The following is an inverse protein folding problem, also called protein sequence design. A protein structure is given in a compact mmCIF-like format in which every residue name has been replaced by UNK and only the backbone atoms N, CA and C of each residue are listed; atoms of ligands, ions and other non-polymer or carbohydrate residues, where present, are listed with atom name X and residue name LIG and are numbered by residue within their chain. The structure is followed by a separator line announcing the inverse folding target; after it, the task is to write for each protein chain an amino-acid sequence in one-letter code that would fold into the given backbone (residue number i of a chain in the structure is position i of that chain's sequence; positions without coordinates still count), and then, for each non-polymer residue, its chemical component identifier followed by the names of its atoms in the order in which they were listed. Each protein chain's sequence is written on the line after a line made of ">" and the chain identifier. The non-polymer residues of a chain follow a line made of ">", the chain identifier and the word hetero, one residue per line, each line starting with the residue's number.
data_IF_728703513788
#
_entry.id   IF_728703513788
#
_cell.length_a   1.000
_cell.length_b   1.000
_cell.length_c   1.000
_cell.angle_alpha   90.00
_cell.angle_beta   90.00
_cell.angle_gamma   90.00
#
_symmetry.space_group_name_H-M   'P 1'
#
loop_
_entity.id
_entity.type
_entity.pdbx_description
1 polymer ?
#
# COMPACT_ATOMS: atom_id res chain seq x y z
N UNK A 1 9.43 -2.62 -12.82
CA UNK A 1 9.65 -3.31 -11.61
C UNK A 1 8.47 -3.11 -11.35
N UNK A 2 7.60 -4.31 -11.34
CA UNK A 2 6.14 -4.05 -10.99
C UNK A 2 6.11 -4.30 -9.40
N UNK A 3 5.62 -3.95 -8.44
CA UNK A 3 5.12 -4.34 -6.92
C UNK A 3 4.24 -5.36 -7.02
N UNK A 4 3.76 -5.64 -7.99
CA UNK A 4 2.74 -6.86 -7.95
C UNK A 4 3.30 -8.16 -8.09
N UNK A 5 4.30 -8.42 -8.23
CA UNK A 5 5.24 -9.65 -8.09
C UNK A 5 4.93 -10.19 -6.96
N UNK A 6 4.90 -11.69 -7.04
CA UNK A 6 4.77 -11.65 -5.22
C UNK A 6 6.07 -12.02 -4.46
N UNK A 7 6.54 -11.24 -3.75
CA UNK A 7 7.72 -11.05 -2.89
C UNK A 7 7.32 -11.57 -1.64
N UNK A 8 7.05 -12.55 -1.63
CA UNK A 8 7.35 -14.19 -0.59
C UNK A 8 8.62 -13.33 0.32
N UNK A 9 7.98 -13.72 1.67
CA UNK A 9 9.43 -13.43 2.37
C UNK A 9 10.33 -14.31 1.85
N UNK A 10 9.86 -15.08 0.77
CA UNK A 10 11.21 -16.32 0.75
C UNK A 10 11.64 -16.21 -0.86
N UNK A 11 10.60 -15.60 -1.79
CA UNK A 11 11.50 -14.71 -2.87
C UNK A 11 12.60 -13.78 -2.60
N UNK A 12 12.00 -13.00 -1.49
CA UNK A 12 13.38 -11.94 -1.31
C UNK A 12 14.45 -12.53 -0.57
N UNK A 13 14.04 -13.89 -0.12
CA UNK A 13 15.37 -14.02 0.84
C UNK A 13 16.37 -15.33 0.42
N UNK A 14 15.74 -15.89 -1.37
CA UNK A 14 16.08 -16.48 -2.33
C UNK A 14 17.23 -15.28 -2.75
N UNK A 15 16.46 -14.27 -3.34
CA UNK A 15 17.28 -13.24 -3.99
C UNK A 15 18.59 -12.85 -3.08
N UNK A 16 18.26 -12.43 -2.02
CA UNK A 16 19.77 -12.20 -1.17
C UNK A 16 20.18 -13.24 -1.05
N UNK A 17 20.26 -14.70 -1.33
CA UNK A 17 21.05 -15.88 -1.17
C UNK A 17 21.36 -16.05 0.63
N UNK A 18 19.53 -16.33 1.13
CA UNK A 18 19.77 -15.97 2.48
C UNK A 18 18.80 -17.33 2.41
N UNK A 19 18.81 -18.18 3.67
CA UNK A 19 17.75 -18.54 4.14
C UNK A 19 16.87 -17.67 4.77
N UNK A 20 15.10 -18.13 4.91
CA UNK A 20 14.40 -17.20 4.97
C UNK A 20 14.51 -17.12 6.63
N UNK A 21 14.79 -17.67 7.59
CA UNK A 21 15.23 -17.08 8.91
C UNK A 21 16.51 -16.07 9.13
N UNK A 22 17.44 -16.37 8.28
CA UNK A 22 18.36 -15.51 8.02
C UNK A 22 18.42 -14.11 7.84
N UNK A 23 17.77 -13.93 6.34
CA UNK A 23 16.67 -12.79 6.26
C UNK A 23 16.15 -12.37 6.86
N UNK A 24 15.09 -12.60 7.76
CA UNK A 24 14.38 -12.28 8.93
C UNK A 24 14.77 -11.45 10.06
N UNK A 25 15.65 -12.18 10.07
CA UNK A 25 16.46 -11.68 11.27
C UNK A 25 17.47 -10.49 11.49
N UNK A 26 18.57 -10.88 10.46
CA UNK A 26 19.10 -9.67 9.59
C UNK A 26 18.63 -8.40 9.29
N UNK A 27 17.14 -8.66 8.84
CA UNK A 27 16.15 -7.57 8.57
C UNK A 27 15.69 -6.93 9.71
N UNK A 28 14.83 -7.95 10.56
CA UNK A 28 14.74 -6.63 12.23
C UNK A 28 15.82 -6.19 12.21
N UNK A 29 16.80 -6.67 12.49
CA UNK A 29 18.25 -5.78 13.39
C UNK A 29 18.19 -4.88 12.86
N UNK A 30 17.92 -4.99 11.72
CA UNK A 30 18.80 -3.69 10.61
C UNK A 30 17.29 -2.71 10.45
N UNK A 31 16.25 -2.92 10.22
CA UNK A 31 15.09 -2.10 10.48
C UNK A 31 14.23 -1.36 11.52
N UNK A 32 14.28 -2.72 12.69
CA UNK A 32 13.65 -2.26 13.83
C UNK A 32 12.25 -3.68 13.60
N UNK A 33 11.74 -3.77 12.84
CA UNK A 33 10.27 -4.78 12.69
C UNK A 33 10.56 -5.93 11.83
N UNK A 34 9.91 -6.49 12.14
CA UNK A 34 9.25 -7.75 11.28
C UNK A 34 9.18 -7.34 9.77
N UNK A 35 10.10 -8.37 8.60
CA UNK A 35 9.38 -8.23 7.47
C UNK A 35 7.94 -8.37 7.26
N UNK A 36 7.29 -9.04 7.83
CA UNK A 36 6.19 -9.15 7.31
C UNK A 36 4.97 -7.50 8.00
N UNK A 37 5.19 -7.18 8.76
CA UNK A 37 4.42 -5.90 9.15
C UNK A 37 5.63 -4.92 8.36
N UNK A 38 6.63 -4.53 7.85
CA UNK A 38 7.20 -4.04 7.07
C UNK A 38 6.42 -4.10 5.53
N UNK A 39 6.86 -5.31 5.05
CA UNK A 39 5.92 -5.43 4.13
C UNK A 39 4.53 -4.70 3.99
N UNK A 40 3.53 -4.86 4.56
CA UNK A 40 2.33 -4.91 4.78
C UNK A 40 1.87 -3.78 5.06
N UNK A 41 2.94 -2.78 5.62
CA UNK A 41 3.24 -0.68 5.50
C UNK A 41 3.29 -0.77 4.24
N UNK A 42 4.24 -1.37 3.40
CA UNK A 42 4.49 -1.03 2.46
C UNK A 42 3.33 -0.95 1.13
N UNK A 43 2.77 -2.00 1.17
CA UNK A 43 1.33 -2.61 0.60
C UNK A 43 0.81 -1.58 0.75
N UNK A 44 -0.08 -1.65 1.83
CA UNK A 44 -0.67 -0.11 2.41
C UNK A 44 -0.56 1.19 1.61
N UNK A 45 0.95 1.58 1.55
CA UNK A 45 1.31 2.92 0.69
C UNK A 45 0.67 2.68 -0.43
N UNK A 46 1.86 1.62 -1.24
CA UNK A 46 0.84 1.65 -2.16
C UNK A 46 -0.28 1.58 -3.14
N UNK A 47 -1.31 1.27 -2.20
CA UNK A 47 -2.73 1.47 -2.08
C UNK A 47 -3.37 2.63 -2.45
N UNK A 48 -2.64 3.68 -1.13
CA UNK A 48 -2.89 4.26 -1.16
C UNK A 48 -2.52 5.56 -2.28
N UNK A 49 -1.83 5.47 -3.23
CA UNK A 49 -1.17 5.71 -4.29
C UNK A 49 -1.95 5.41 -5.30
N UNK A 50 -2.38 4.43 -5.37
CA UNK A 50 -3.29 3.73 -6.22
C UNK A 50 -4.95 4.62 -6.24
N UNK A 51 -5.09 4.43 -4.74
CA UNK A 51 -6.61 5.37 -4.63
C UNK A 51 -6.41 6.64 -4.99
N UNK A 52 -5.53 7.39 -4.97
CA UNK A 52 -5.34 8.72 -5.20
C UNK A 52 -5.15 9.17 -6.78
N UNK A 53 -4.48 8.21 -7.25
CA UNK A 53 -3.93 8.52 -8.81
C UNK A 53 -5.20 7.91 -9.42
N UNK A 54 -5.73 6.86 -9.69
CA UNK A 54 -6.40 6.37 -9.94
C UNK A 54 -7.81 5.65 -9.81
N UNK A 55 -9.04 5.65 -10.55
CA UNK A 55 -10.25 5.31 -10.34
C UNK A 55 -10.71 3.50 -10.25
N UNK A 56 -9.50 2.91 -10.30
CA UNK A 56 -9.30 1.43 -10.36
C UNK A 56 -10.66 0.71 -9.28
N UNK A 57 -11.05 -0.23 -9.76
CA UNK A 57 -11.85 -1.42 -8.62
C UNK A 57 -11.07 -1.30 -7.44
N UNK A 58 -11.84 -1.94 -6.28
CA UNK A 58 -10.97 -2.64 -4.83
C UNK A 58 -10.03 -3.81 -5.30
N UNK A 59 -10.89 -4.40 -6.32
CA UNK A 59 -9.96 -5.75 -6.54
C UNK A 59 -8.66 -5.50 -7.22
N UNK A 60 -9.45 -4.73 -8.20
CA UNK A 60 -7.45 -4.23 -8.99
C UNK A 60 -6.59 -3.33 -8.28
N UNK A 61 -7.20 -2.53 -7.00
CA UNK A 61 -6.14 -2.29 -6.26
C UNK A 61 -5.46 -3.21 -5.43
N UNK A 62 -6.22 -4.16 -4.91
CA UNK A 62 -6.08 -5.11 -3.70
C UNK A 62 -4.84 -6.16 -4.34
N UNK A 63 -5.47 -6.42 -5.88
CA UNK A 63 -3.91 -6.90 -6.92
C UNK A 63 -2.74 -6.48 -6.89
N UNK A 64 -2.85 -5.15 -7.08
CA UNK A 64 -1.58 -4.60 -7.85
C UNK A 64 -0.92 -4.09 -6.56
N UNK A 65 -1.47 -4.03 -5.33
CA UNK A 65 -0.90 -3.87 -4.16
C UNK A 65 -0.62 -5.10 -3.29
N UNK A 66 -0.56 -6.21 -3.70
CA UNK A 66 -0.02 -7.48 -3.16
C UNK A 66 -0.92 -7.99 -2.12
N UNK A 67 -2.34 -7.83 -2.11
CA UNK A 67 -3.49 -7.94 -1.17
C UNK A 67 -4.00 -9.48 -0.83
N UNK A 68 -3.92 -9.54 -2.60
CA UNK A 68 -4.53 -10.86 -3.25
C UNK A 68 -6.34 -10.62 -3.23
N UNK A 69 -6.86 -10.14 -2.74
CA UNK A 69 -8.40 -10.03 -1.99
C UNK A 69 -8.67 -8.48 -1.84
N UNK A 70 -10.06 -8.20 -2.30
CA UNK A 70 -9.80 -6.51 -1.71
C UNK A 70 -10.53 -6.75 -0.24
N UNK A 71 -11.06 -7.78 0.12
CA UNK A 71 -10.91 -8.24 1.95
C UNK A 71 -9.94 -7.79 2.17
N UNK A 72 -8.72 -8.71 2.22
CA UNK A 72 -7.88 -8.43 2.92
C UNK A 72 -7.16 -6.86 2.67
N UNK A 73 -7.30 -6.16 1.54
CA UNK A 73 -6.64 -4.72 1.58
C UNK A 73 -7.47 -4.66 2.53
N UNK A 74 -8.81 -4.40 2.45
CA UNK A 74 -9.55 -3.79 3.40
C UNK A 74 -9.37 -3.52 4.93
N UNK A 75 -8.82 -4.58 5.27
CA UNK A 75 -9.11 -5.65 6.72
C UNK A 75 -7.44 -4.49 7.17
N UNK A 76 -6.30 -5.13 6.01
CA UNK A 76 -5.10 -3.99 6.55
C UNK A 76 -4.75 -2.58 6.42
N UNK A 77 -5.59 -2.48 5.88
CA UNK A 77 -5.90 -0.51 5.06
C UNK A 77 -6.65 -0.26 6.69
N UNK A 78 -7.95 -0.71 7.43
CA UNK A 78 -8.49 -0.25 8.41
C UNK A 78 -7.46 -0.49 9.59
N UNK A 79 -6.73 -1.24 9.75
CA UNK A 79 -6.20 -1.76 10.86
C UNK A 79 -4.74 -0.79 10.92
N UNK A 80 -4.60 -0.29 10.21
CA UNK A 80 -3.44 0.75 9.84
C UNK A 80 -3.13 2.23 9.67
N UNK A 81 -4.69 2.36 9.21
CA UNK A 81 -5.28 4.26 8.74
C UNK A 81 -6.51 4.51 9.38
N UNK A 82 -6.93 3.48 10.46
CA UNK A 82 -8.48 3.89 10.99
C UNK A 82 -9.71 4.25 9.70
N UNK A 83 -9.64 3.51 8.72
CA UNK A 83 -10.46 4.07 7.69
C UNK A 83 -10.72 2.95 6.48
N UNK A 84 -11.56 3.26 5.89
CA UNK A 84 -11.89 2.05 4.95
C UNK A 84 -11.29 2.52 3.44
N UNK A 85 -10.23 2.02 2.60
CA UNK A 85 -10.00 1.99 1.43
C UNK A 85 -11.19 3.08 0.25
N UNK A 86 -12.45 2.51 0.73
CA UNK A 86 -13.24 3.21 -0.03
C UNK A 86 -13.49 4.48 -0.13
N UNK A 87 -13.42 4.95 1.52
CA UNK A 87 -14.05 6.38 2.24
C UNK A 87 -12.34 7.29 1.95
N UNK A 88 -11.38 6.47 1.68
CA UNK A 88 -10.04 7.30 2.08
C UNK A 88 -10.23 7.85 0.83
N UNK A 89 -10.49 6.98 -0.49
CA UNK A 89 -10.89 7.54 -1.51
C UNK A 89 -11.75 8.60 -1.70
N UNK A 90 -12.91 8.72 -1.22
CA UNK A 90 -13.94 9.75 -1.63
C UNK A 90 -13.32 10.97 -0.89
N UNK A 91 -12.47 10.62 0.45
CA UNK A 91 -12.20 11.65 1.32
C UNK A 91 -11.06 12.75 0.44
N UNK A 92 -10.28 11.89 -0.76
CA UNK A 92 -9.19 12.58 -1.21
C UNK A 92 -9.62 13.00 -2.20
N UNK A 93 -10.43 12.38 -3.04
CA UNK A 93 -11.25 13.54 -4.04
C UNK A 93 -11.75 14.26 -3.92
N UNK A 94 -12.88 14.25 -2.46
CA UNK A 94 -13.71 15.42 -2.63
C UNK A 94 -12.45 17.13 -2.16
N UNK A 95 -11.17 16.91 -1.50
CA UNK A 95 -10.36 17.31 -1.43
C UNK A 95 -9.68 17.98 -2.85
N UNK A 96 -9.08 17.06 -3.69
CA UNK A 96 -8.67 17.72 -4.81
C UNK A 96 -9.77 18.59 -5.55
N UNK A 97 -10.92 18.12 -5.52
CA UNK A 97 -11.85 19.04 -6.12
C UNK A 97 -12.11 20.63 -5.55
N UNK A 98 -11.97 20.45 -4.49
CA UNK A 98 -11.65 21.73 -3.32
C UNK A 98 -10.51 22.59 -3.79
N UNK A 99 -9.42 21.98 -3.90
CA UNK A 99 -8.17 22.58 -4.17
C UNK A 99 -7.99 23.04 -5.06
N UNK A 100 -8.81 22.57 -6.83
CA UNK A 100 -8.96 22.86 -7.42
C UNK A 100 -9.60 24.14 -7.78
N UNK A 101 -10.48 24.18 -7.04
CA UNK A 101 -11.88 25.52 -7.24
C UNK A 101 -11.46 26.46 -6.86
N UNK A 102 -10.13 26.53 -5.72
CA UNK A 102 -9.56 27.31 -4.66
C UNK A 102 -8.39 28.16 -5.48
N UNK A 103 -7.44 27.11 -6.66
CA UNK A 103 -6.78 27.76 -7.63
C UNK A 103 -7.12 28.28 -8.30
N UNK A 104 -8.56 28.11 -8.60
CA UNK A 104 -8.86 28.74 -10.22
C UNK A 104 -9.83 30.03 -9.56
N UNK A 105 -10.48 29.92 -8.56
CA UNK A 105 -10.62 31.32 -7.58
C UNK A 105 -9.85 32.54 -7.66
N UNK A 106 -8.23 32.15 -7.59
CA UNK A 106 -7.59 33.14 -7.43
C UNK A 106 -6.94 33.54 -8.32
N UNK A 107 -7.47 32.90 -9.53
CA UNK A 107 -6.63 33.55 -10.61
C UNK A 107 -7.43 34.24 -11.45
N UNK A 108 -8.91 35.21 -11.26
CA UNK A 108 -9.54 35.81 -11.38
C UNK A 108 -9.11 37.02 -10.68
#
# INVERSE_FOLDING_TARGET
>A
ATLGETHSLDSVAEAAGLTRRTFTRRFQKSIGTSFGDWLTSQRVELAQRLLEATEKSMDIVAFEAGFGSATSLRQHFSARLRTSPAQYRREFSRRSERDERTAGALSH
#
